data_IF_192746337942
#
_entry.id   IF_192746337942
#
_cell.length_a   1.000
_cell.length_b   1.000
_cell.length_c   1.000
_cell.angle_alpha   90.00
_cell.angle_beta   90.00
_cell.angle_gamma   90.00
#
_symmetry.space_group_name_H-M   'P 1'
#
loop_
_entity.id
_entity.type
_entity.pdbx_description
1 polymer ?
#
# COMPACT_ATOMS: atom_id res chain seq x y z
N UNK A 1 8.80 2.31 4.74
CA UNK A 1 7.44 1.18 4.16
C UNK A 1 7.37 1.75 2.55
N UNK A 2 6.95 2.88 2.66
CA UNK A 2 6.88 4.16 0.97
C UNK A 2 7.82 3.40 -0.32
N UNK A 3 8.84 3.49 -0.06
CA UNK A 3 9.92 3.27 -0.61
C UNK A 3 10.51 1.51 -0.95
N UNK A 4 10.34 1.11 0.25
CA UNK A 4 10.33 -0.52 -0.43
C UNK A 4 8.97 -1.04 -1.30
N UNK A 5 7.52 -0.97 -0.61
CA UNK A 5 6.57 -1.18 -1.46
C UNK A 5 6.81 -0.61 -3.08
N UNK A 6 7.03 0.85 -3.19
CA UNK A 6 7.52 1.64 -4.67
C UNK A 6 8.63 0.73 -5.48
N UNK A 7 9.65 0.46 -4.72
CA UNK A 7 11.08 -0.79 -5.62
C UNK A 7 10.46 -1.94 -5.61
N UNK A 8 9.46 -2.55 -5.07
CA UNK A 8 8.91 -3.93 -5.71
C UNK A 8 7.39 -3.52 -6.74
N UNK A 9 7.15 -2.85 -6.79
CA UNK A 9 6.15 -2.31 -7.99
C UNK A 9 7.13 -2.01 -9.20
N UNK A 10 8.18 -1.31 -9.16
CA UNK A 10 9.32 -1.76 -10.10
C UNK A 10 9.54 -2.67 -10.85
N UNK A 11 10.07 -3.82 -9.91
CA UNK A 11 10.48 -4.96 -9.94
C UNK A 11 9.46 -6.27 -10.65
N UNK A 12 8.08 -5.47 -10.95
CA UNK A 12 7.33 -6.30 -11.42
C UNK A 12 6.46 -7.11 -10.59
N UNK A 13 6.43 -6.81 -9.27
CA UNK A 13 5.99 -7.96 -8.31
C UNK A 13 5.29 -7.12 -7.54
N UNK A 14 3.59 -6.60 -8.64
CA UNK A 14 2.98 -5.47 -8.03
C UNK A 14 1.67 -6.53 -7.05
N UNK A 15 1.69 -8.26 -7.19
CA UNK A 15 0.62 -8.55 -6.44
C UNK A 15 1.48 -8.25 -4.98
N UNK A 16 2.81 -8.55 -4.60
CA UNK A 16 3.44 -8.73 -3.30
C UNK A 16 3.90 -7.21 -2.65
N UNK A 17 3.90 -6.64 -3.51
CA UNK A 17 3.88 -4.79 -3.33
C UNK A 17 2.37 -4.54 -2.90
N UNK A 18 1.90 -4.50 -3.26
CA UNK A 18 -0.39 -4.81 -3.02
C UNK A 18 0.10 -5.62 -1.26
N UNK A 19 0.18 -7.16 -1.33
CA UNK A 19 0.18 -7.84 0.17
C UNK A 19 0.92 -6.78 1.28
N UNK A 20 1.92 -5.95 0.97
CA UNK A 20 3.34 -5.07 1.47
C UNK A 20 2.25 -4.16 2.59
N UNK A 21 1.47 -3.49 1.30
CA UNK A 21 1.37 -2.32 1.68
C UNK A 21 0.22 -2.24 2.40
N UNK A 22 -0.98 -3.49 2.60
CA UNK A 22 -2.34 -3.39 2.99
C UNK A 22 -2.01 -4.47 4.33
N UNK A 23 -0.77 -5.03 4.96
CA UNK A 23 -0.59 -4.89 6.15
C UNK A 23 0.23 -3.21 6.93
N UNK A 24 0.72 -3.37 5.89
CA UNK A 24 1.28 -1.58 6.25
C UNK A 24 0.10 -0.83 6.85
N UNK A 25 -1.23 -1.02 5.89
CA UNK A 25 -2.27 0.02 6.63
C UNK A 25 -2.70 -0.48 7.59
N UNK A 26 -3.07 -1.99 7.97
CA UNK A 26 -3.43 -2.41 9.05
C UNK A 26 -2.70 -2.33 10.55
N UNK A 27 -1.38 -2.08 10.10
CA UNK A 27 -0.79 -1.91 10.93
C UNK A 27 -0.86 -0.26 11.84
N UNK A 28 -0.83 0.42 10.57
CA UNK A 28 -0.73 1.98 10.65
C UNK A 28 -1.92 2.19 11.54
N UNK A 29 -2.75 1.55 10.90
CA UNK A 29 -4.67 2.10 11.20
C UNK A 29 -4.64 1.69 12.52
N UNK A 30 -3.45 0.55 13.13
CA UNK A 30 -4.24 -0.21 14.60
C UNK A 30 -3.36 0.88 15.31
N UNK A 31 -1.81 1.59 15.08
CA UNK A 31 -0.86 2.00 16.23
C UNK A 31 -1.35 3.56 15.70
N UNK A 32 -1.32 4.36 14.76
CA UNK A 32 -1.35 5.49 14.79
C UNK A 32 -3.34 5.76 14.34
N UNK A 33 -4.43 4.83 14.16
CA UNK A 33 -5.54 5.39 13.69
C UNK A 33 -5.68 5.55 12.47
N UNK A 34 -6.71 5.50 12.08
CA UNK A 34 -7.67 5.50 10.46
C UNK A 34 -7.36 6.62 9.81
N UNK A 35 -7.90 7.79 10.74
CA UNK A 35 -7.48 9.27 10.32
C UNK A 35 -6.37 10.33 10.21
N UNK A 36 -4.97 9.16 10.57
CA UNK A 36 -3.93 9.30 10.46
C UNK A 36 -3.23 9.87 9.01
N UNK A 37 -2.47 10.49 8.97
CA UNK A 37 -2.10 11.50 7.40
C UNK A 37 -1.06 10.06 6.76
N UNK A 38 -0.58 9.29 7.53
CA UNK A 38 0.18 8.12 6.81
C UNK A 38 -0.86 6.89 7.00
N UNK A 39 -1.74 6.80 7.65
CA UNK A 39 -2.50 5.65 7.12
C UNK A 39 -3.60 5.79 5.64
N UNK A 40 -4.09 7.07 5.70
CA UNK A 40 -4.76 7.67 4.59
C UNK A 40 -3.92 7.59 3.70
N UNK A 41 -2.52 8.04 3.27
CA UNK A 41 -1.66 8.21 2.05
C UNK A 41 -1.61 7.00 1.94
N UNK A 42 -1.12 5.79 2.73
CA UNK A 42 -1.10 4.06 2.63
C UNK A 42 -1.92 3.67 1.49
N UNK A 43 -3.49 3.99 2.48
CA UNK A 43 -4.70 3.34 1.77
C UNK A 43 -5.05 4.04 0.65
N UNK A 44 -4.99 5.41 -0.10
CA UNK A 44 -4.65 5.64 -1.06
C UNK A 44 -3.85 5.14 -2.48
N UNK A 45 -3.17 4.43 -1.73
CA UNK A 45 -1.75 3.98 -3.04
C UNK A 45 -2.31 2.44 -2.73
N UNK A 46 -2.85 2.05 -1.67
CA UNK A 46 -3.61 0.84 -1.96
C UNK A 46 -4.32 0.74 -2.93
N UNK A 47 -5.25 1.48 -3.11
CA UNK A 47 -6.59 1.77 -3.73
C UNK A 47 -6.18 2.00 -5.20
N UNK A 48 -5.08 3.02 -5.72
CA UNK A 48 -4.42 3.07 -6.85
C UNK A 48 -3.87 1.84 -7.34
N UNK A 49 -3.27 0.94 -6.66
CA UNK A 49 -2.38 -0.33 -7.61
C UNK A 49 -3.18 -1.32 -7.10
N UNK A 50 -4.23 -1.31 -6.24
CA UNK A 50 -5.57 -2.38 -6.86
C UNK A 50 -6.00 -2.44 -7.69
N UNK A 51 -6.81 -1.48 -8.23
CA UNK A 51 -7.08 -0.61 -9.68
C UNK A 51 -6.14 -1.26 -10.80
N UNK A 52 -4.99 -0.56 -10.65
CA UNK A 52 -3.97 -0.97 -11.54
C UNK A 52 -3.89 -2.41 -12.33
N UNK A 53 -4.09 -3.33 -10.76
CA UNK A 53 -3.70 -4.82 -11.30
C UNK A 53 -5.18 -5.45 -11.86
N UNK A 54 -6.22 -4.65 -11.75
CA UNK A 54 -7.48 -5.02 -12.35
C UNK A 54 -8.29 -4.31 -13.64
N UNK A 55 -7.09 -3.70 -13.93
CA UNK A 55 -6.79 -2.84 -15.42
C UNK A 55 -5.77 -3.45 -16.15
N UNK A 56 -5.05 -3.96 -16.00
CA UNK A 56 -3.73 -4.89 -16.81
C UNK A 56 -3.91 -6.39 -16.96
#
# INVERSE_FOLDING_TARGET
MNNLAFTWKLLGRLEKSIKLLEECVMFCSQVLGADHPNTIAFSITLLEWQTESLTG
#
